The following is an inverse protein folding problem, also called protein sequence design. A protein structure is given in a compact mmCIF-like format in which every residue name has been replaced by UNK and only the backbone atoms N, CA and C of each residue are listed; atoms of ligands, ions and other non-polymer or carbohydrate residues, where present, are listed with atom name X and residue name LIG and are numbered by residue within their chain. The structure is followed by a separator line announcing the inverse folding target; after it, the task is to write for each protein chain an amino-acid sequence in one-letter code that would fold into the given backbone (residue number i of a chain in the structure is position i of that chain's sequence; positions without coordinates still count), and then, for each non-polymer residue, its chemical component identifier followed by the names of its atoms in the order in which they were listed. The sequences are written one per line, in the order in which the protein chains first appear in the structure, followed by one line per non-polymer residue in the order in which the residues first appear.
data_IF_113053743606
#
_entry.id   IF_113053743606
#
_cell.length_a   1.000
_cell.length_b   1.000
_cell.length_c   1.000
_cell.angle_alpha   90.00
_cell.angle_beta   90.00
_cell.angle_gamma   90.00
#
_symmetry.space_group_name_H-M   'P 1'
#
loop_
_entity.id
_entity.type
_entity.pdbx_description
1 polymer ?
#
# COMPACT_ATOMS: atom_id res chain seq x y z
N UNK A 1 2.06 5.80 -9.89
CA UNK A 1 2.24 4.81 -8.64
C UNK A 1 0.78 4.54 -8.65
N UNK A 2 0.11 3.28 -8.50
CA UNK A 2 -0.95 2.75 -8.50
C UNK A 2 -1.94 2.00 -7.22
N UNK A 3 -2.41 2.68 -6.61
CA UNK A 3 -2.98 2.01 -5.03
C UNK A 3 -3.90 1.61 -5.08
N UNK A 4 -4.26 -0.36 -5.56
CA UNK A 4 -5.26 -1.07 -6.10
C UNK A 4 -5.96 -0.94 -5.43
N UNK A 5 -6.58 -1.04 -3.77
CA UNK A 5 -7.56 -0.89 -3.18
C UNK A 5 -8.58 0.25 -3.27
N UNK A 6 -7.85 1.42 -3.56
CA UNK A 6 -8.50 2.60 -4.15
C UNK A 6 -9.07 2.28 -5.44
N UNK A 7 -8.21 2.15 -6.60
CA UNK A 7 -8.82 2.36 -7.70
C UNK A 7 -9.26 1.27 -8.57
N UNK A 8 -9.45 -0.11 -7.43
CA UNK A 8 -10.42 -1.16 -8.35
C UNK A 8 -11.89 -0.52 -8.32
N UNK A 9 -12.59 -0.16 -7.55
CA UNK A 9 -13.46 0.10 -7.40
C UNK A 9 -13.95 1.34 -8.54
N UNK A 10 -13.07 2.05 -8.79
CA UNK A 10 -13.28 2.78 -9.80
C UNK A 10 -13.49 2.35 -11.56
N UNK A 11 -12.39 1.11 -11.79
CA UNK A 11 -12.58 0.30 -12.55
C UNK A 11 -14.45 -0.53 -12.77
N UNK A 12 -14.86 -1.03 -11.60
CA UNK A 12 -16.14 -1.12 -11.51
C UNK A 12 -17.30 -0.07 -11.91
N UNK A 13 -16.89 0.67 -11.79
CA UNK A 13 -17.57 2.56 -12.17
C UNK A 13 -17.94 2.75 -13.63
N UNK A 14 -16.31 2.47 -14.10
CA UNK A 14 -16.34 2.49 -15.10
C UNK A 14 -16.63 1.63 -16.00
N UNK A 15 -17.00 0.34 -15.71
CA UNK A 15 -17.68 -0.72 -16.81
C UNK A 15 -19.32 -0.33 -16.23
N UNK A 16 -19.90 -0.25 -15.19
CA UNK A 16 -21.30 0.67 -15.51
C UNK A 16 -21.88 1.53 -16.48
N UNK A 17 -20.98 2.72 -16.11
CA UNK A 17 -21.01 3.51 -17.18
C UNK A 17 -20.63 3.56 -18.45
N UNK A 18 -20.12 2.17 -18.99
CA UNK A 18 -19.88 1.89 -20.27
C UNK A 18 -18.64 2.74 -20.58
N UNK A 19 -17.60 3.34 -19.59
CA UNK A 19 -16.62 3.85 -20.27
C UNK A 19 -15.90 2.90 -21.73
N UNK A 20 -15.83 4.20 -22.52
CA UNK A 20 -14.53 3.21 -23.44
C UNK A 20 -13.40 4.49 -23.95
N UNK A 21 -12.31 3.72 -25.02
CA UNK A 21 -11.10 4.38 -25.08
C UNK A 21 -10.35 3.82 -23.99
N UNK A 22 -8.71 4.79 -23.63
CA UNK A 22 -7.95 4.47 -23.01
C UNK A 22 -7.64 5.48 -22.08
N UNK A 23 -7.40 4.70 -20.87
CA UNK A 23 -7.74 5.72 -19.45
C UNK A 23 -6.28 5.13 -19.11
N UNK A 24 -5.50 5.86 -18.20
CA UNK A 24 -4.73 5.47 -17.59
C UNK A 24 -5.12 5.44 -15.88
N UNK A 25 -4.54 4.52 -15.48
CA UNK A 25 -5.22 3.77 -14.05
C UNK A 25 -4.41 4.08 -12.68
N UNK A 26 -3.77 5.26 -12.66
CA UNK A 26 -3.11 5.25 -11.73
C UNK A 26 -3.34 6.53 -10.75
N UNK A 27 -2.98 6.75 -9.82
CA UNK A 27 -2.92 8.08 -8.65
C UNK A 27 -2.50 9.01 -9.35
N UNK A 28 -3.16 10.29 -9.04
CA UNK A 28 -2.95 11.41 -9.52
C UNK A 28 -1.42 11.59 -8.87
N UNK A 29 -0.45 12.40 -9.38
CA UNK A 29 0.63 12.96 -8.88
C UNK A 29 1.93 12.12 -8.99
N UNK A 30 2.97 12.36 -7.85
CA UNK A 30 4.34 12.01 -7.69
C UNK A 30 5.07 11.69 -6.40
N UNK A 31 5.32 10.56 -5.95
CA UNK A 31 6.08 10.04 -5.41
C UNK A 31 7.28 9.13 -5.19
N UNK A 32 8.27 9.32 -4.25
CA UNK A 32 9.36 8.59 -4.27
C UNK A 32 9.52 7.39 -3.46
N UNK A 33 10.58 6.44 -3.93
CA UNK A 33 10.57 5.65 -2.65
C UNK A 33 10.76 5.42 -1.28
N UNK A 34 11.50 6.88 -1.37
CA UNK A 34 11.82 7.43 -0.48
C UNK A 34 10.38 8.19 0.84
N UNK A 35 9.67 8.67 -0.28
CA UNK A 35 9.04 9.36 0.58
C UNK A 35 7.78 8.01 1.10
N UNK A 36 7.46 6.80 0.29
CA UNK A 36 7.16 5.49 0.82
C UNK A 36 7.71 5.25 2.28
N UNK A 37 8.78 5.42 1.97
CA UNK A 37 9.57 4.13 3.13
C UNK A 37 9.37 5.50 4.28
N UNK A 38 9.51 6.33 4.45
CA UNK A 38 9.24 7.52 5.33
C UNK A 38 7.66 7.60 6.08
N UNK A 39 7.06 7.64 4.86
CA UNK A 39 5.66 7.33 5.89
C UNK A 39 5.33 5.90 6.53
N UNK A 40 6.20 4.43 6.07
CA UNK A 40 6.13 3.33 6.90
C UNK A 40 6.95 3.58 7.57
N UNK A 41 8.09 4.42 8.07
CA UNK A 41 8.31 3.95 9.15
C UNK A 41 7.84 4.88 10.11
N UNK A 42 6.96 6.01 9.91
CA UNK A 42 5.91 7.01 10.59
C UNK A 42 4.33 6.00 11.30
N UNK A 43 4.36 4.86 10.14
CA UNK A 43 2.99 4.50 10.53
C UNK A 43 2.96 3.42 10.83
N UNK A 44 4.01 2.64 10.57
CA UNK A 44 3.91 1.31 10.48
C UNK A 44 5.20 0.66 11.24
N UNK A 45 6.41 1.24 11.31
CA UNK A 45 7.46 0.50 12.24
C UNK A 45 8.15 1.83 12.49
N UNK A 46 8.46 2.43 13.51
CA UNK A 46 9.48 3.65 13.69
C UNK A 46 10.57 3.08 13.91
N UNK A 47 10.97 1.84 14.16
CA UNK A 47 12.72 1.51 13.72
C UNK A 47 13.03 0.94 12.28
N UNK A 48 11.89 1.04 11.65
CA UNK A 48 12.82 0.77 10.60
C UNK A 48 13.93 1.35 9.90
N UNK A 49 14.71 1.21 8.67
CA UNK A 49 15.76 1.84 8.86
C UNK A 49 16.12 1.30 7.01
N UNK A 50 16.60 2.08 6.48
CA UNK A 50 17.11 1.90 5.02
C UNK A 50 18.19 2.26 4.55
N UNK A 51 19.14 1.97 3.31
CA UNK A 51 19.88 2.34 2.82
C UNK A 51 19.46 2.58 1.03
N UNK A 52 19.77 4.19 0.78
CA UNK A 52 19.67 4.18 -0.56
C UNK A 52 20.99 3.88 -1.40
N UNK A 53 20.57 3.30 -2.57
CA UNK A 53 21.71 3.06 -3.62
C UNK A 53 22.25 4.29 -4.47
N UNK A 54 22.93 4.72 -4.44
CA UNK A 54 24.03 5.59 -5.57
C UNK A 54 23.08 5.41 -7.06
N UNK A 55 23.03 6.22 -8.01
CA UNK A 55 23.05 5.84 -9.57
C UNK A 55 24.13 5.13 -10.17
N UNK A 56 25.10 4.81 -9.56
CA UNK A 56 26.54 4.05 -9.83
C UNK A 56 25.87 2.90 -9.66
N UNK A 57 25.75 2.39 -8.04
CA UNK A 57 25.51 1.45 -7.57
C UNK A 57 24.70 0.75 -8.22
N UNK A 58 23.36 1.53 -8.25
CA UNK A 58 22.19 0.55 -9.17
C UNK A 58 22.39 0.35 -10.72
N UNK A 59 23.32 1.31 -11.17
CA UNK A 59 23.31 1.12 -12.51
C UNK A 59 24.43 -0.47 -12.69
N UNK A 60 25.34 -0.86 -11.68
CA UNK A 60 26.10 -2.26 -11.66
C UNK A 60 25.32 -3.50 -11.39
N UNK A 61 23.91 -2.97 -11.08
CA UNK A 61 23.26 -4.27 -10.60
C UNK A 61 21.81 -4.50 -11.32
N UNK A 62 21.61 -3.75 -12.18
CA UNK A 62 20.63 -3.65 -13.16
C UNK A 62 21.06 -4.28 -14.85
N UNK A 63 20.68 -4.84 -15.70
CA UNK A 63 20.34 -5.26 -16.33
C UNK A 63 20.33 -4.25 -17.52
N UNK A 64 19.41 -3.27 -17.40
CA UNK A 64 18.85 -2.48 -17.81
C UNK A 64 18.33 -1.05 -16.97
N UNK A 65 19.17 -0.43 -17.92
CA UNK A 65 18.57 1.29 -17.36
C UNK A 65 17.06 1.57 -17.54
N UNK A 66 17.00 2.11 -15.92
CA UNK A 66 15.63 2.66 -15.59
C UNK A 66 15.15 4.04 -16.03
N UNK A 67 13.89 4.05 -16.62
CA UNK A 67 13.41 5.90 -16.65
C UNK A 67 12.76 6.23 -15.43
N UNK A 68 12.53 7.18 -15.02
CA UNK A 68 11.16 7.48 -14.38
C UNK A 68 10.37 8.31 -15.33
N UNK A 69 8.49 7.51 -14.83
CA UNK A 69 7.76 7.48 -15.94
C UNK A 69 6.73 8.56 -15.01
N UNK A 70 6.00 9.27 -15.76
CA UNK A 70 4.87 9.73 -15.64
C UNK A 70 3.68 9.95 -16.30
N UNK A 71 2.56 9.50 -16.14
CA UNK A 71 1.41 8.96 -16.58
C UNK A 71 0.16 10.23 -16.20
N UNK A 72 0.11 10.97 -17.49
CA UNK A 72 -1.36 11.54 -17.59
C UNK A 72 -2.52 11.24 -17.23
N UNK A 73 -3.16 11.96 -15.82
CA UNK A 73 -4.16 11.08 -15.08
C UNK A 73 -5.20 12.00 -15.73
N UNK A 74 -5.70 13.05 -16.35
CA UNK A 74 -6.05 13.85 -16.93
C UNK A 74 -7.78 13.67 -17.15
N UNK A 75 -7.75 12.49 -17.74
CA UNK A 75 -9.03 11.98 -18.44
C UNK A 75 -9.71 11.37 -16.74
N UNK A 76 -8.62 10.41 -16.19
CA UNK A 76 -8.88 10.03 -14.90
C UNK A 76 -9.90 10.61 -13.75
N UNK A 77 -8.79 11.95 -13.73
CA UNK A 77 -9.55 12.76 -12.68
C UNK A 77 -10.71 13.37 -13.05
N UNK A 78 -11.29 13.74 -14.43
CA UNK A 78 -12.24 14.11 -15.12
C UNK A 78 -13.29 13.30 -15.04
N UNK A 79 -13.65 11.62 -14.88
CA UNK A 79 -14.27 11.28 -14.54
C UNK A 79 -14.81 11.12 -13.24
N UNK A 80 -13.55 11.24 -12.71
CA UNK A 80 -13.64 10.68 -11.00
C UNK A 80 -12.50 11.88 -10.29
N UNK A 81 -13.45 13.26 -9.73
CA UNK A 81 -12.35 14.12 -9.24
C UNK A 81 -12.39 13.76 -7.86
N UNK A 82 -12.98 13.03 -7.30
CA UNK A 82 -12.69 12.87 -5.65
C UNK A 82 -11.57 11.61 -5.86
N UNK A 83 -10.65 11.21 -6.88
CA UNK A 83 -9.44 10.35 -6.76
C UNK A 83 -8.44 10.98 -5.69
N UNK A 84 -8.02 9.99 -4.95
CA UNK A 84 -6.63 10.73 -4.06
C UNK A 84 -5.62 10.49 -4.97
N UNK A 85 -4.82 11.78 -4.82
CA UNK A 85 -3.10 11.46 -4.74
C UNK A 85 -2.60 11.03 -4.32
N UNK A 86 -1.59 10.36 -4.94
CA UNK A 86 -0.57 9.11 -4.62
C UNK A 86 -0.12 9.28 -3.28
N UNK A 87 0.13 10.26 -2.71
CA UNK A 87 0.70 10.91 -0.98
C UNK A 87 -0.49 10.48 -0.38
N UNK A 88 -1.69 10.48 -0.60
CA UNK A 88 -3.18 10.63 0.03
C UNK A 88 -3.34 8.98 0.32
N UNK A 89 -3.54 8.06 -0.98
CA UNK A 89 -3.47 6.83 -1.05
C UNK A 89 -2.73 6.14 -0.54
N UNK A 90 -1.28 6.01 -1.07
CA UNK A 90 -0.13 5.75 -0.31
C UNK A 90 -0.61 5.84 1.68
N UNK A 91 -0.68 7.14 2.46
CA UNK A 91 -0.68 7.05 3.20
C UNK A 91 -2.28 6.17 4.14
N UNK A 92 -3.52 6.34 3.39
CA UNK A 92 -4.14 5.35 3.92
C UNK A 92 -4.05 4.13 3.84
N UNK A 93 -3.52 3.66 2.82
CA UNK A 93 -2.70 1.98 2.50
C UNK A 93 -2.26 1.72 3.66
N UNK A 94 -1.07 2.64 4.04
CA UNK A 94 -0.57 2.28 5.07
C UNK A 94 -1.20 2.28 6.88
N UNK A 95 -1.84 3.15 6.68
CA UNK A 95 -2.68 2.97 8.07
C UNK A 95 -3.88 1.56 8.38
N UNK A 96 -3.75 1.53 7.35
CA UNK A 96 -5.31 0.02 6.74
C UNK A 96 -4.24 -1.01 6.86
N UNK A 97 -3.31 -0.99 6.54
CA UNK A 97 -2.31 -2.18 6.61
C UNK A 97 -1.63 -2.26 8.25
N UNK A 98 -1.25 -1.16 9.08
CA UNK A 98 -1.14 -1.27 10.51
C UNK A 98 -2.64 -1.92 10.92
N UNK A 99 -3.36 -1.38 11.00
CA UNK A 99 -4.89 -1.92 11.65
C UNK A 99 -4.82 -3.36 11.54
N UNK A 100 -4.90 -3.91 10.32
CA UNK A 100 -4.46 -5.10 10.10
C UNK A 100 -3.18 -6.25 10.58
N UNK A 101 -2.83 -5.51 10.43
CA UNK A 101 -1.37 -5.77 11.85
C UNK A 101 -2.20 -5.96 13.04
N UNK A 102 -2.49 -4.81 13.71
CA UNK A 102 -2.96 -5.09 15.22
C UNK A 102 -4.25 -5.90 15.58
N UNK A 103 -4.90 -6.36 14.01
CA UNK A 103 -6.03 -7.24 14.56
C UNK A 103 -5.68 -8.50 14.57
N UNK A 104 -5.01 -8.75 13.55
CA UNK A 104 -4.16 -10.30 13.64
C UNK A 104 -3.32 -10.34 14.86
N UNK A 105 -2.56 -9.94 15.26
CA UNK A 105 -1.83 -10.37 16.24
C UNK A 105 -2.68 -10.09 17.69
N UNK A 106 -4.04 -9.21 17.63
CA UNK A 106 -4.80 -9.76 19.08
C UNK A 106 -5.22 -10.79 18.60
N UNK A 107 -5.96 -11.70 17.65
CA UNK A 107 -6.76 -12.58 17.29
C UNK A 107 -5.51 -14.09 17.90
N UNK A 108 -4.42 -13.68 17.17
CA UNK A 108 -3.45 -14.82 17.45
C UNK A 108 -3.15 -14.81 18.99
N UNK A 109 -3.30 -13.78 19.95
CA UNK A 109 -3.16 -13.76 21.79
C UNK A 109 -4.32 -14.23 22.06
N UNK A 110 -5.67 -13.72 21.37
CA UNK A 110 -6.66 -14.48 21.90
C UNK A 110 -6.91 -15.83 21.88
N UNK A 111 -6.01 -16.11 20.95
CA UNK A 111 -6.23 -17.89 20.73
C UNK A 111 -5.20 -18.51 21.61
N UNK A 112 -4.25 -18.10 21.71
CA UNK A 112 -2.93 -18.86 22.51
C UNK A 112 -3.88 -18.72 24.27
N UNK A 113 -4.27 -17.91 24.75
CA UNK A 113 -4.71 -17.81 26.23
C UNK A 113 -5.86 -18.66 26.36
N UNK A 114 -7.13 -19.11 25.18
CA UNK A 114 -7.72 -20.44 25.14
C UNK A 114 -7.09 -21.44 25.31
N UNK A 115 -5.97 -21.19 24.46
CA UNK A 115 -5.14 -22.84 24.63
C UNK A 115 -4.65 -22.88 26.00
N UNK A 116 -3.48 -22.00 26.36
CA UNK A 116 -3.35 -22.26 27.89
C UNK A 116 -4.28 -21.91 29.20
N UNK A 117 -5.52 -21.62 28.59
CA UNK A 117 -6.43 -22.48 29.80
C UNK A 117 -7.14 -23.60 29.79
N UNK A 118 -6.97 -24.29 28.53
CA UNK A 118 -7.54 -25.82 28.14
C UNK A 118 -6.61 -26.00 29.20
N UNK A 119 -5.25 -26.03 28.64
CA UNK A 119 -3.93 -26.90 29.38
C UNK A 119 -4.28 -26.98 30.50
N UNK A 120 -4.37 -25.93 31.13
CA UNK A 120 -4.01 -25.70 32.73
C UNK A 120 -5.70 -26.82 33.53
N UNK A 121 -6.49 -26.43 32.71
CA UNK A 121 -7.68 -27.55 33.17
C UNK A 121 -7.39 -28.67 32.90
N UNK A 122 -6.87 -29.34 31.98
CA UNK A 122 -6.59 -30.33 31.76
C UNK A 122 -5.23 -31.28 32.75
N UNK A 123 -4.19 -29.75 33.44
CA UNK A 123 -3.48 -30.31 34.54
C UNK A 123 -3.71 -30.77 35.57
N UNK A 124 -4.88 -30.04 35.71
CA UNK A 124 -5.72 -29.96 37.53
C UNK A 124 -6.45 -31.41 37.42
N UNK A 125 -6.92 -32.05 36.46
CA UNK A 125 -7.40 -33.43 36.82
C UNK A 125 -6.53 -34.75 37.01
#
# INVERSE_FOLDING_TARGET
MSVLPELLPYVLEMMKQQTTGTINLTNPGLISHNEILEMYKEIVNPSFEWKNFSMEEQRAILAADRSNNYLDTSKLEALFPDIDNINVAVRKCLIQYKQKEMNDYNEDMKQMYVHMRQKMQETQL
#
